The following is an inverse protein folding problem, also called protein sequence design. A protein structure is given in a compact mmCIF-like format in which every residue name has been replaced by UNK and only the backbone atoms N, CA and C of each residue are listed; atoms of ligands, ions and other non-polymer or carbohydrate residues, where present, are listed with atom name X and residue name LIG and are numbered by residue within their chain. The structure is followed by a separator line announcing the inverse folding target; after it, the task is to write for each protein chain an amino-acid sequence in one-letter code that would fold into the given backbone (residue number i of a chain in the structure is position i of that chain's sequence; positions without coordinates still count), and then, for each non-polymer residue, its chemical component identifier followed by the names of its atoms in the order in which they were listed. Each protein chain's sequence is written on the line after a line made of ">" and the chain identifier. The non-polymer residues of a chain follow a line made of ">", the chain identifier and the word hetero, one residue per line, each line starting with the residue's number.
data_IF_517822641399
#
_entry.id   IF_517822641399
#
_cell.length_a   1.000
_cell.length_b   1.000
_cell.length_c   1.000
_cell.angle_alpha   90.00
_cell.angle_beta   90.00
_cell.angle_gamma   90.00
#
_symmetry.space_group_name_H-M   'P 1'
#
loop_
_entity.id
_entity.type
_entity.pdbx_description
1 polymer ?
#
# COMPACT_ATOMS: atom_id res chain seq x y z
N UNK A 1 -12.16 -2.08 18.55
CA UNK A 1 -11.75 -2.84 17.42
C UNK A 1 -11.22 -4.46 17.54
N UNK A 2 -10.98 -5.06 16.51
CA UNK A 2 -10.22 -6.58 16.29
C UNK A 2 -9.21 -6.33 15.36
N UNK A 3 -8.17 -7.13 15.49
CA UNK A 3 -7.49 -7.33 14.43
C UNK A 3 -7.43 -7.73 13.23
N UNK A 4 -7.39 -6.93 11.97
CA UNK A 4 -7.79 -7.49 10.48
C UNK A 4 -7.72 -8.96 10.12
N UNK A 5 -6.64 -9.57 10.25
CA UNK A 5 -6.71 -11.00 10.34
C UNK A 5 -7.86 -11.76 10.84
N UNK A 6 -8.00 -11.38 12.07
CA UNK A 6 -8.95 -12.09 13.28
C UNK A 6 -10.31 -12.06 12.51
N UNK A 7 -10.65 -10.53 12.00
CA UNK A 7 -11.88 -10.03 10.94
C UNK A 7 -12.39 -10.82 9.73
N UNK A 8 -11.40 -10.94 9.30
CA UNK A 8 -11.31 -11.65 7.49
C UNK A 8 -11.26 -13.12 8.15
N UNK A 9 -10.72 -14.02 9.31
CA UNK A 9 -10.86 -15.35 9.42
C UNK A 9 -12.30 -16.03 10.05
N UNK A 10 -12.54 -14.57 11.08
CA UNK A 10 -14.19 -15.09 11.39
C UNK A 10 -14.88 -15.17 10.19
N UNK A 11 -14.67 -13.90 9.23
CA UNK A 11 -16.00 -13.62 7.99
C UNK A 11 -15.42 -14.88 6.75
N UNK A 12 -14.50 -15.81 7.29
CA UNK A 12 -13.96 -16.55 6.29
C UNK A 12 -15.02 -18.07 6.27
N UNK A 13 -14.97 -18.31 8.12
CA UNK A 13 -16.08 -19.10 8.36
C UNK A 13 -17.46 -19.03 8.54
N UNK A 14 -17.76 -17.95 8.06
CA UNK A 14 -19.61 -17.41 8.33
C UNK A 14 -20.01 -17.86 6.64
N UNK A 15 -19.18 -17.26 5.78
CA UNK A 15 -19.06 -17.76 4.33
C UNK A 15 -19.05 -19.25 3.95
N UNK A 16 -18.41 -20.31 4.80
CA UNK A 16 -18.12 -21.90 4.49
C UNK A 16 -17.02 -21.81 3.56
N UNK A 17 -16.19 -20.43 3.45
CA UNK A 17 -14.60 -20.40 2.77
C UNK A 17 -13.34 -20.48 3.82
N UNK A 18 -13.77 -21.59 4.89
CA UNK A 18 -12.83 -21.40 6.12
C UNK A 18 -11.46 -21.08 5.79
N UNK A 19 -10.47 -20.38 5.68
CA UNK A 19 -9.35 -20.09 6.05
C UNK A 19 -7.94 -21.33 6.98
N UNK A 20 -7.35 -21.50 6.41
CA UNK A 20 -6.27 -22.88 7.13
C UNK A 20 -5.64 -22.50 8.33
N UNK A 21 -5.96 -21.49 9.18
CA UNK A 21 -5.35 -20.99 10.04
C UNK A 21 -6.14 -20.16 10.77
N UNK A 22 -6.11 -20.33 12.65
CA UNK A 22 -6.77 -19.58 13.76
C UNK A 22 -5.81 -19.10 14.71
N UNK A 23 -4.77 -18.93 14.50
CA UNK A 23 -3.32 -18.01 15.06
C UNK A 23 -3.52 -17.01 14.01
N UNK A 24 -2.21 -15.75 14.55
CA UNK A 24 -1.37 -15.26 14.29
C UNK A 24 -0.26 -15.95 13.59
N UNK A 25 0.24 -16.96 14.28
CA UNK A 25 1.25 -17.56 14.24
C UNK A 25 1.25 -18.63 13.00
N UNK A 26 0.55 -19.20 12.89
CA UNK A 26 -0.08 -20.34 11.52
C UNK A 26 -0.18 -19.27 10.71
N UNK A 27 -0.80 -17.89 10.55
CA UNK A 27 -1.01 -17.60 9.56
C UNK A 27 0.57 -16.71 8.90
N UNK A 28 1.23 -16.14 9.72
CA UNK A 28 2.64 -16.12 9.65
C UNK A 28 3.25 -17.37 8.93
N UNK A 29 3.33 -18.85 9.58
CA UNK A 29 4.37 -19.66 8.63
C UNK A 29 3.41 -19.87 7.19
N UNK A 30 2.01 -19.52 6.85
CA UNK A 30 1.36 -19.83 5.65
C UNK A 30 2.08 -18.94 4.64
N UNK A 31 1.92 -17.49 5.44
CA UNK A 31 2.93 -16.38 4.46
C UNK A 31 4.10 -16.37 3.76
N UNK A 32 5.20 -17.28 4.92
CA UNK A 32 6.39 -17.41 4.80
C UNK A 32 6.25 -18.51 3.81
N UNK A 33 5.67 -19.40 3.68
CA UNK A 33 5.77 -20.60 3.07
C UNK A 33 5.20 -20.20 1.60
N UNK A 34 4.27 -19.02 0.91
CA UNK A 34 3.77 -18.65 0.25
C UNK A 34 4.94 -17.81 -0.53
N UNK A 35 5.76 -17.07 0.37
CA UNK A 35 6.46 -15.79 0.42
C UNK A 35 7.16 -15.24 1.14
N UNK A 36 8.54 -16.20 1.05
CA UNK A 36 9.49 -16.64 1.86
C UNK A 36 10.48 -15.04 2.30
N UNK A 37 10.25 -14.30 1.65
CA UNK A 37 10.70 -13.04 1.81
C UNK A 37 10.26 -11.87 2.90
N UNK A 38 8.40 -12.33 3.28
CA UNK A 38 8.06 -11.61 3.95
C UNK A 38 8.44 -11.82 5.70
N UNK A 39 9.33 -13.17 5.63
CA UNK A 39 9.98 -13.74 7.47
C UNK A 39 11.16 -12.86 7.39
N UNK A 40 11.60 -12.50 6.16
CA UNK A 40 12.97 -11.89 6.65
C UNK A 40 13.11 -10.21 7.02
N UNK A 41 12.29 -9.94 8.26
CA UNK A 41 12.54 -8.72 8.70
C UNK A 41 13.62 -7.83 8.94
N UNK A 42 13.54 -6.58 8.57
CA UNK A 42 15.00 -5.60 8.50
C UNK A 42 16.07 -6.23 7.56
N UNK A 43 15.66 -7.03 6.51
CA UNK A 43 16.10 -7.34 5.31
C UNK A 43 15.75 -6.63 3.80
N UNK A 44 16.94 -6.09 3.39
CA UNK A 44 16.62 -6.03 1.73
C UNK A 44 17.13 -7.13 1.26
N UNK A 45 16.20 -7.98 0.18
CA UNK A 45 16.76 -8.66 -0.68
C UNK A 45 16.96 -8.14 -2.17
N UNK A 46 17.70 -8.54 -2.53
CA UNK A 46 18.07 -7.78 -4.27
C UNK A 46 17.39 -8.82 -5.40
N UNK A 47 16.50 -7.69 -5.71
CA UNK A 47 15.71 -8.12 -6.99
C UNK A 47 16.40 -8.46 -8.19
N UNK A 48 15.97 -9.41 -9.03
CA UNK A 48 16.38 -9.61 -10.15
C UNK A 48 15.80 -8.55 -11.26
N UNK A 49 16.87 -8.36 -12.34
CA UNK A 49 16.25 -7.19 -12.99
C UNK A 49 15.32 -8.25 -14.25
N UNK A 50 15.37 -9.03 -14.26
CA UNK A 50 14.10 -10.21 -15.26
C UNK A 50 12.70 -8.86 -15.05
N UNK A 51 12.44 -9.05 -13.71
CA UNK A 51 11.21 -8.03 -13.74
C UNK A 51 11.20 -6.55 -14.44
N UNK A 52 12.15 -6.18 -14.47
CA UNK A 52 12.32 -4.86 -15.46
C UNK A 52 12.33 -5.18 -17.00
N UNK A 53 12.56 -6.64 -17.50
CA UNK A 53 13.01 -6.78 -18.93
C UNK A 53 11.68 -7.34 -19.27
N UNK A 54 10.49 -7.82 -17.94
CA UNK A 54 9.48 -8.50 -18.30
C UNK A 54 8.38 -7.12 -18.96
N UNK A 55 8.77 -6.18 -18.09
CA UNK A 55 8.00 -4.96 -18.32
C UNK A 55 8.38 -4.24 -19.59
N UNK A 56 9.85 -4.24 -19.85
CA UNK A 56 10.26 -3.87 -21.62
C UNK A 56 9.58 -4.66 -22.40
N UNK A 57 9.66 -5.64 -22.21
CA UNK A 57 9.03 -6.67 -23.46
C UNK A 57 7.59 -6.68 -23.67
N UNK A 58 6.66 -5.86 -22.70
CA UNK A 58 4.97 -5.65 -22.82
C UNK A 58 4.52 -4.75 -23.94
N UNK A 59 5.22 -4.01 -24.20
CA UNK A 59 5.91 -2.89 -25.50
C UNK A 59 4.41 -2.08 -25.26
N UNK A 60 3.06 -1.41 -26.57
CA UNK A 60 2.77 -0.90 -26.18
C UNK A 60 3.24 0.90 -26.59
N UNK A 61 1.87 1.53 -27.04
CA UNK A 61 2.17 2.69 -27.51
C UNK A 61 1.81 4.34 -26.29
N UNK A 62 2.66 5.21 -25.91
CA UNK A 62 2.55 5.48 -24.65
C UNK A 62 1.47 7.20 -25.31
N UNK A 63 0.36 7.23 -24.15
CA UNK A 63 -0.20 8.17 -24.89
C UNK A 63 -0.16 9.69 -24.68
N UNK A 64 -0.77 10.94 -25.36
CA UNK A 64 0.11 11.71 -25.26
C UNK A 64 -0.16 12.56 -23.78
N UNK A 65 -0.65 12.15 -22.75
CA UNK A 65 -0.93 13.03 -21.57
C UNK A 65 0.48 13.18 -20.33
N UNK A 66 0.24 14.14 -20.32
CA UNK A 66 1.41 14.73 -19.21
C UNK A 66 0.91 13.26 -17.83
N UNK A 67 2.30 13.35 -17.83
CA UNK A 67 2.12 12.53 -16.06
C UNK A 67 1.97 13.53 -15.36
N UNK A 68 1.24 12.88 -14.27
CA UNK A 68 0.42 13.97 -12.87
C UNK A 68 1.07 12.65 -11.72
N UNK A 69 0.74 13.77 -10.26
CA UNK A 69 1.53 13.24 -9.73
C UNK A 69 0.07 12.00 -8.87
N UNK A 70 0.59 10.61 -8.62
CA UNK A 70 0.11 9.63 -8.06
C UNK A 70 -0.49 10.75 -6.81
N UNK A 71 0.03 11.60 -5.73
CA UNK A 71 -0.89 12.02 -4.75
C UNK A 71 -1.09 13.35 -5.22
N UNK A 72 -1.84 14.10 -4.91
CA UNK A 72 -2.15 15.40 -5.25
C UNK A 72 -2.16 15.59 -3.63
N UNK A 73 -2.90 15.48 -2.86
CA UNK A 73 -1.82 16.01 -1.32
C UNK A 73 -1.04 15.17 -0.35
N UNK A 74 -0.02 15.45 0.12
CA UNK A 74 0.98 14.77 0.61
C UNK A 74 0.18 14.38 1.98
N UNK A 75 -0.21 15.93 2.76
CA UNK A 75 -0.76 15.49 4.22
C UNK A 75 -2.09 14.50 3.79
N UNK A 76 -2.51 14.35 2.91
CA UNK A 76 -4.35 13.46 2.86
C UNK A 76 -4.19 12.78 2.37
N UNK A 77 -2.83 11.55 2.78
CA UNK A 77 -2.78 10.34 1.72
C UNK A 77 -4.04 9.14 2.19
N UNK A 78 -3.91 9.01 3.44
CA UNK A 78 -4.53 8.38 4.42
C UNK A 78 -5.35 8.37 4.94
N UNK A 79 -6.72 6.99 5.39
CA UNK A 79 -7.62 7.81 5.79
C UNK A 79 -7.41 8.17 7.40
N UNK A 80 -6.21 7.62 8.05
CA UNK A 80 -5.74 8.42 9.63
C UNK A 80 -5.34 9.91 9.10
N UNK A 81 -4.46 9.92 8.11
CA UNK A 81 -4.04 11.30 8.18
C UNK A 81 -5.51 12.39 7.82
N UNK A 82 -6.59 11.67 6.83
CA UNK A 82 -7.38 12.37 6.52
C UNK A 82 -8.15 13.01 8.16
N UNK A 83 -8.29 12.25 8.63
CA UNK A 83 -8.98 12.55 9.86
C UNK A 83 -8.04 13.49 10.57
N UNK A 84 -6.81 13.60 10.77
CA UNK A 84 -6.10 14.18 11.66
C UNK A 84 -6.15 16.26 11.45
N UNK A 85 -6.71 16.47 12.35
CA UNK A 85 -7.03 18.16 12.34
C UNK A 85 -5.66 18.59 11.60
N UNK A 86 -4.91 18.31 12.64
CA UNK A 86 -3.17 18.72 12.33
C UNK A 86 -2.47 18.71 10.75
N UNK A 87 -3.25 17.25 10.28
CA UNK A 87 -2.73 17.08 8.95
C UNK A 87 -3.59 17.96 7.81
N UNK A 88 -4.66 18.52 8.48
CA UNK A 88 -5.87 20.16 7.63
C UNK A 88 -5.16 21.08 7.27
N UNK A 89 -4.56 21.39 8.71
CA UNK A 89 -4.11 22.42 8.87
C UNK A 89 -2.99 22.37 7.85
N UNK A 90 -1.65 21.70 8.52
CA UNK A 90 -0.86 21.69 7.48
C UNK A 90 -0.90 21.31 5.60
N UNK A 91 -1.74 21.04 5.06
CA UNK A 91 -2.50 20.69 3.94
C UNK A 91 -2.87 22.57 3.74
N UNK A 92 -3.45 22.91 4.31
CA UNK A 92 -4.34 24.29 4.24
C UNK A 92 -3.03 24.77 4.10
N UNK A 93 -2.25 25.42 4.81
CA UNK A 93 -0.89 25.67 4.87
C UNK A 93 0.32 25.63 3.56
N UNK A 94 0.52 24.63 3.27
CA UNK A 94 0.91 24.44 1.74
C UNK A 94 0.29 24.52 0.79
N UNK A 95 -0.78 24.50 0.45
CA UNK A 95 -1.72 24.75 -0.69
C UNK A 95 -1.61 26.60 -0.52
N UNK A 96 -1.66 27.35 0.19
CA UNK A 96 -1.54 28.53 0.42
C UNK A 96 -0.05 29.19 -0.40
N UNK A 97 1.28 28.59 -0.05
CA UNK A 97 1.84 28.58 -0.19
C UNK A 97 2.51 27.99 -1.94
N UNK A 98 1.84 27.18 -2.47
CA UNK A 98 2.06 27.38 -3.58
C UNK A 98 1.25 28.63 -4.68
N UNK A 99 0.35 29.19 -3.94
CA UNK A 99 -0.39 29.72 -4.67
C UNK A 99 0.44 31.41 -4.36
N UNK A 100 0.82 31.34 -3.47
CA UNK A 100 1.90 32.90 -3.48
C UNK A 100 3.32 32.55 -4.35
N UNK A 101 3.51 31.69 -4.82
CA UNK A 101 4.97 31.34 -5.56
C UNK A 101 4.34 31.28 -7.02
N UNK A 102 3.20 31.32 -7.61
CA UNK A 102 2.75 31.18 -8.50
C UNK A 102 2.14 32.70 -9.55
N UNK A 103 2.41 33.81 -8.32
CA UNK A 103 2.13 35.31 -8.70
C UNK A 103 3.42 35.55 -8.82
#
# INVERSE_FOLDING_TARGET
>A
AREDWAILRALSEAVGQKLPYDSLGQLRVALYKAHPHLQRVDRVEPADAEGVRRVAALGGAPDKAAFRSAIDDFYLTNPIARASAVMAECSALAKGRSMQAAE
#
